data_IF_127287807197
#
_entry.id   IF_127287807197
#
_cell.length_a   1.000
_cell.length_b   1.000
_cell.length_c   1.000
_cell.angle_alpha   90.00
_cell.angle_beta   90.00
_cell.angle_gamma   90.00
#
_symmetry.space_group_name_H-M   'P 1'
#
loop_
_entity.id
_entity.type
_entity.pdbx_description
1 polymer ?
#
# COMPACT_ATOMS: atom_id res chain seq x y z
N UNK A 1 -13.17 -2.04 -1.31
CA UNK A 1 -12.30 -1.66 -0.42
C UNK A 1 -11.78 -2.63 0.64
N UNK A 2 -10.38 -3.10 0.81
CA UNK A 2 -10.28 -4.06 1.35
C UNK A 2 -8.99 -3.62 2.43
N UNK A 3 -8.16 -2.15 2.34
CA UNK A 3 -7.42 -1.56 2.98
C UNK A 3 -7.98 -0.99 3.70
N UNK A 4 -7.25 -0.23 4.83
CA UNK A 4 -7.03 0.71 5.71
C UNK A 4 -7.94 2.35 5.21
N UNK A 5 -7.19 2.60 4.16
CA UNK A 5 -7.22 3.83 3.41
C UNK A 5 -8.04 3.11 1.71
N UNK A 6 -8.69 3.39 1.48
CA UNK A 6 -9.69 3.05 -0.07
C UNK A 6 -10.05 4.52 -0.42
N UNK A 7 -9.96 4.20 -1.74
CA UNK A 7 -10.67 4.89 -2.73
C UNK A 7 -11.28 4.64 -3.92
N UNK A 8 -11.77 3.28 -3.87
CA UNK A 8 -12.17 1.89 -4.30
C UNK A 8 -11.39 1.17 -4.63
N UNK A 9 -10.71 1.89 -5.82
CA UNK A 9 -9.31 1.23 -6.76
C UNK A 9 -8.23 2.40 -6.91
N UNK A 10 -7.05 2.44 -6.31
CA UNK A 10 -6.03 3.81 -6.41
C UNK A 10 -5.39 3.70 -5.55
N UNK A 11 -4.07 4.02 -6.27
CA UNK A 11 -2.86 4.62 -4.79
C UNK A 11 -2.59 5.87 -4.69
N UNK A 12 -1.52 6.11 -3.89
CA UNK A 12 -0.52 7.25 -3.49
C UNK A 12 0.82 7.00 -3.84
N UNK A 13 1.53 7.73 -4.17
CA UNK A 13 2.81 7.89 -4.48
C UNK A 13 3.70 9.31 -3.65
N UNK A 14 4.46 9.10 -2.32
CA UNK A 14 5.00 10.43 -1.52
C UNK A 14 6.02 9.63 -1.45
N UNK A 15 7.01 10.59 -1.25
CA UNK A 15 8.76 10.62 -1.27
C UNK A 15 9.35 11.51 -0.24
N UNK A 16 10.28 11.03 0.69
CA UNK A 16 11.38 12.57 0.88
C UNK A 16 12.54 11.98 0.78
N UNK A 17 13.28 12.12 -0.43
CA UNK A 17 14.83 12.04 -0.80
C UNK A 17 15.45 13.05 0.13
N UNK A 18 16.81 13.01 0.70
CA UNK A 18 17.64 13.53 1.01
C UNK A 18 18.35 14.49 -0.04
N UNK A 19 18.37 14.29 -1.12
CA UNK A 19 18.75 14.54 -2.05
C UNK A 19 17.70 15.47 -3.07
N UNK A 20 16.29 15.82 -2.51
CA UNK A 20 15.17 15.83 -3.78
C UNK A 20 15.40 17.73 -3.75
N UNK A 21 15.78 18.32 -3.03
CA UNK A 21 15.98 19.87 -3.55
C UNK A 21 17.22 20.03 -4.11
N UNK A 22 18.36 18.87 -4.45
CA UNK A 22 19.45 18.97 -5.61
C UNK A 22 18.80 18.86 -7.14
N UNK A 23 19.57 19.87 -7.60
CA UNK A 23 19.19 19.75 -8.97
C UNK A 23 19.85 18.70 -9.94
N UNK A 24 18.90 18.33 -10.76
CA UNK A 24 19.03 17.29 -11.51
C UNK A 24 20.28 16.96 -12.40
N UNK A 25 21.47 15.97 -12.23
CA UNK A 25 22.42 15.91 -13.29
C UNK A 25 21.99 15.88 -14.75
N UNK A 26 22.66 16.50 -16.29
CA UNK A 26 21.90 16.62 -17.50
C UNK A 26 21.96 15.25 -17.79
N UNK A 27 22.62 14.47 -17.35
CA UNK A 27 22.76 13.27 -18.13
C UNK A 27 21.84 11.98 -17.99
N UNK A 28 20.67 11.94 -17.68
CA UNK A 28 19.88 10.64 -16.89
C UNK A 28 18.51 10.68 -18.02
N UNK A 29 19.02 8.94 -18.78
CA UNK A 29 18.24 8.52 -19.14
C UNK A 29 17.13 7.57 -19.17
N UNK A 30 15.88 7.52 -18.60
CA UNK A 30 15.11 6.88 -17.90
C UNK A 30 14.09 5.67 -19.01
N UNK A 31 14.27 4.57 -18.12
CA UNK A 31 13.64 3.43 -19.00
C UNK A 31 13.48 3.34 -19.99
N UNK A 32 15.17 3.84 -20.92
CA UNK A 32 15.31 3.62 -22.32
C UNK A 32 15.11 4.68 -23.02
N UNK A 33 14.01 5.62 -22.54
CA UNK A 33 13.64 6.75 -23.32
C UNK A 33 14.17 7.85 -22.97
N UNK A 34 14.20 8.84 -23.61
CA UNK A 34 14.73 10.01 -23.26
C UNK A 34 13.69 11.45 -22.49
N UNK A 35 13.78 11.18 -21.60
CA UNK A 35 12.90 12.11 -20.99
C UNK A 35 13.41 13.57 -21.30
N UNK A 36 12.52 14.58 -21.40
CA UNK A 36 13.36 15.99 -21.79
C UNK A 36 13.63 16.56 -20.41
N UNK A 37 14.92 16.87 -20.57
CA UNK A 37 15.87 17.49 -19.74
C UNK A 37 15.50 19.22 -19.42
N UNK A 38 14.91 19.59 -18.11
CA UNK A 38 14.92 21.01 -17.84
C UNK A 38 15.76 21.64 -17.11
N UNK A 39 16.80 22.71 -17.54
CA UNK A 39 17.42 23.22 -17.08
C UNK A 39 17.55 23.74 -15.42
N UNK A 40 17.66 23.32 -13.90
CA UNK A 40 17.60 24.02 -12.69
C UNK A 40 16.60 23.20 -12.01
N UNK A 41 16.03 22.28 -12.97
CA UNK A 41 14.88 21.30 -12.31
C UNK A 41 15.59 20.12 -11.32
N UNK A 42 14.89 20.33 -9.78
CA UNK A 42 15.03 19.57 -8.43
C UNK A 42 14.52 18.33 -9.02
N UNK A 43 15.66 16.98 -7.87
CA UNK A 43 14.81 16.04 -8.00
C UNK A 43 13.42 15.86 -7.75
N UNK A 44 12.62 16.43 -6.88
CA UNK A 44 11.44 16.63 -6.26
C UNK A 44 10.31 16.79 -7.58
N UNK A 45 10.68 17.57 -8.64
CA UNK A 45 9.85 18.63 -9.57
C UNK A 45 9.96 17.42 -10.67
N UNK A 46 11.26 16.21 -10.99
CA UNK A 46 11.53 15.77 -12.05
C UNK A 46 10.81 14.58 -11.90
N UNK A 47 11.04 14.13 -10.43
CA UNK A 47 9.97 12.55 -10.36
C UNK A 47 8.64 13.04 -10.11
N UNK A 48 8.19 13.96 -9.65
CA UNK A 48 6.67 14.40 -10.15
C UNK A 48 6.49 14.22 -10.88
N UNK A 49 7.03 15.19 -12.32
CA UNK A 49 6.54 15.09 -13.78
C UNK A 49 6.63 13.60 -14.45
N UNK A 50 7.94 13.17 -13.92
CA UNK A 50 8.23 11.52 -14.72
C UNK A 50 6.93 10.45 -14.17
N UNK A 51 6.56 10.85 -13.01
CA UNK A 51 5.66 10.11 -12.28
C UNK A 51 3.85 10.67 -13.31
N UNK A 52 4.03 11.68 -13.59
CA UNK A 52 2.72 12.18 -14.86
C UNK A 52 2.84 11.77 -16.12
N UNK A 53 4.23 11.82 -16.45
CA UNK A 53 4.63 10.97 -17.56
C UNK A 53 4.07 9.53 -17.41
N UNK A 54 4.45 8.61 -16.80
CA UNK A 54 3.64 7.10 -16.53
C UNK A 54 2.82 6.94 -16.00
N UNK A 55 1.95 8.53 -15.79
CA UNK A 55 0.72 7.78 -15.11
C UNK A 55 -0.37 7.77 -16.62
N UNK A 56 -0.09 8.46 -17.78
CA UNK A 56 -0.97 9.21 -18.46
C UNK A 56 0.00 9.22 -20.25
N UNK A 57 0.32 8.03 -20.54
CA UNK A 57 0.45 7.32 -21.73
C UNK A 57 2.11 7.99 -22.15
N UNK A 58 2.69 8.68 -21.32
CA UNK A 58 4.10 9.24 -21.52
C UNK A 58 3.40 10.54 -22.30
N UNK A 59 2.01 11.65 -22.46
CA UNK A 59 1.80 12.31 -22.99
C UNK A 59 2.48 14.11 -22.18
N UNK A 60 3.02 14.51 -22.65
CA UNK A 60 3.85 15.91 -22.54
C UNK A 60 2.66 17.04 -22.29
N UNK A 61 1.71 16.56 -22.26
CA UNK A 61 0.34 18.05 -21.84
C UNK A 61 -0.76 17.04 -21.38
N UNK A 62 -1.12 17.79 -20.31
CA UNK A 62 -2.42 17.22 -19.28
C UNK A 62 -3.66 17.75 -19.86
N UNK A 63 -4.47 17.67 -19.46
CA UNK A 63 -5.92 17.77 -19.68
C UNK A 63 -6.36 19.56 -19.77
N UNK A 64 -5.61 20.08 -18.88
CA UNK A 64 -6.01 21.47 -18.32
C UNK A 64 -5.25 22.66 -19.51
N UNK A 65 -3.54 21.99 -20.06
CA UNK A 65 -2.69 22.36 -20.95
C UNK A 65 -3.50 22.68 -22.24
N UNK A 66 -4.66 21.40 -22.56
CA UNK A 66 -5.54 20.74 -24.09
C UNK A 66 -6.79 21.53 -24.34
N UNK A 67 -7.28 22.81 -22.93
CA UNK A 67 -8.34 23.62 -22.87
C UNK A 67 -8.39 25.57 -23.20
N UNK A 68 -7.00 25.47 -23.41
CA UNK A 68 -6.27 26.95 -24.49
C UNK A 68 -7.11 26.53 -25.95
N UNK A 69 -7.46 27.77 -26.49
CA UNK A 69 -7.95 27.51 -27.52
C UNK A 69 -6.60 27.25 -28.86
N UNK A 70 -6.85 26.63 -29.64
CA UNK A 70 -5.56 26.07 -30.73
C UNK A 70 -4.44 24.98 -29.90
N UNK A 71 -4.58 24.85 -28.66
CA UNK A 71 -3.91 23.48 -28.02
C UNK A 71 -3.88 22.60 -28.52
N UNK A 72 -4.30 21.79 -29.57
CA UNK A 72 -4.12 20.33 -29.93
C UNK A 72 -2.98 19.89 -29.79
N UNK A 73 -1.95 19.85 -30.35
CA UNK A 73 -0.67 19.59 -30.90
C UNK A 73 -0.25 19.15 -29.38
N UNK A 74 0.24 17.86 -28.90
CA UNK A 74 1.02 17.09 -28.11
C UNK A 74 1.95 15.73 -28.73
N UNK A 75 2.52 15.51 -27.78
CA UNK A 75 3.36 14.45 -28.03
C UNK A 75 3.42 13.26 -26.76
N UNK A 76 4.20 12.46 -27.31
CA UNK A 76 3.94 11.18 -26.50
C UNK A 76 5.49 10.92 -26.51
N UNK A 77 6.16 10.72 -25.40
CA UNK A 77 7.23 11.06 -24.96
C UNK A 77 7.94 9.11 -24.67
N UNK A 78 7.07 8.36 -24.21
CA UNK A 78 7.43 7.27 -23.93
C UNK A 78 6.12 6.30 -24.12
N UNK A 79 6.30 5.23 -24.62
CA UNK A 79 4.74 4.00 -24.31
C UNK A 79 4.85 3.83 -22.78
N UNK A 80 4.06 4.21 -21.84
CA UNK A 80 4.12 3.92 -20.65
C UNK A 80 2.62 4.03 -20.50
N UNK A 81 2.00 3.89 -19.00
CA UNK A 81 0.77 3.57 -18.79
C UNK A 81 0.11 4.14 -18.54
N UNK A 82 -1.77 3.87 -18.45
CA UNK A 82 -2.47 4.68 -18.09
C UNK A 82 -3.10 4.29 -16.83
N UNK A 83 -2.91 5.49 -15.65
CA UNK A 83 -3.12 4.67 -14.38
C UNK A 83 -3.69 5.98 -13.08
N UNK A 84 -3.76 7.08 -13.99
CA UNK A 84 -3.89 8.19 -13.37
C UNK A 84 -5.58 8.12 -12.80
N UNK A 85 -5.67 8.61 -11.59
CA UNK A 85 -7.14 8.52 -10.77
C UNK A 85 -7.67 9.14 -11.43
N UNK A 86 -9.37 9.18 -11.14
CA UNK A 86 -10.27 9.84 -11.57
C UNK A 86 -10.75 10.83 -10.07
N UNK A 87 -11.44 12.08 -10.85
CA UNK A 87 -12.02 13.05 -9.82
C UNK A 87 -12.54 12.11 -8.66
N UNK A 88 -13.67 11.65 -8.91
CA UNK A 88 -14.17 10.73 -8.17
C UNK A 88 -14.05 9.88 -7.25
N UNK A 89 -13.00 9.05 -7.72
CA UNK A 89 -11.85 8.29 -7.07
C UNK A 89 -10.94 9.27 -5.71
N UNK A 90 -10.55 10.53 -5.97
CA UNK A 90 -10.09 11.67 -5.52
C UNK A 90 -10.87 12.17 -4.54
N UNK A 91 -12.25 11.94 -4.72
CA UNK A 91 -12.88 13.23 -3.85
C UNK A 91 -13.31 12.09 -2.98
N UNK A 92 -13.50 10.60 -2.92
CA UNK A 92 -13.83 9.46 -1.98
C UNK A 92 -12.00 9.34 -1.10
N UNK A 93 -11.09 9.72 -1.58
CA UNK A 93 -10.61 9.64 -0.94
C UNK A 93 -9.99 11.11 0.15
N UNK A 94 -9.98 11.73 -0.20
CA UNK A 94 -10.10 13.03 0.83
C UNK A 94 -11.19 12.80 1.76
N UNK A 95 -11.96 12.28 2.03
CA UNK A 95 -13.22 12.27 2.83
C UNK A 95 -12.55 11.23 3.29
N UNK A 96 -11.53 9.70 3.05
CA UNK A 96 -11.61 8.59 3.96
C UNK A 96 -9.91 9.19 4.24
N UNK A 97 -9.21 10.08 3.83
CA UNK A 97 -7.87 10.85 4.69
C UNK A 97 -8.51 11.59 5.74
N UNK A 98 -9.36 12.25 5.39
CA UNK A 98 -9.70 13.05 7.26
C UNK A 98 -10.39 12.29 8.06
N UNK A 99 -10.93 10.58 7.57
CA UNK A 99 -11.23 9.61 9.09
C UNK A 99 -10.18 9.27 9.07
N UNK A 100 -8.81 8.79 8.54
CA UNK A 100 -8.15 8.02 8.46
C UNK A 100 -7.23 8.32 10.16
N UNK A 101 -7.27 9.20 10.68
CA UNK A 101 -6.99 9.08 12.35
C UNK A 101 -7.55 8.19 13.10
N UNK A 102 -8.93 8.80 12.95
CA UNK A 102 -9.28 8.36 13.85
C UNK A 102 -10.07 6.53 13.85
N UNK A 103 -9.71 6.02 12.06
CA UNK A 103 -10.11 4.58 12.24
C UNK A 103 -8.62 3.77 12.80
N UNK A 104 -7.17 4.21 12.33
CA UNK A 104 -6.36 4.20 13.06
C UNK A 104 -6.46 3.86 14.41
N UNK A 105 -6.58 4.95 15.21
CA UNK A 105 -6.73 4.68 16.91
C UNK A 105 -7.86 3.50 17.50
N UNK A 106 -8.89 3.87 16.68
CA UNK A 106 -9.52 2.40 16.49
C UNK A 106 -9.40 0.89 16.43
N UNK A 107 -8.42 0.85 15.87
CA UNK A 107 -7.58 -0.16 15.66
C UNK A 107 -6.55 -0.56 16.51
N UNK A 108 -6.03 0.67 16.71
CA UNK A 108 -4.85 0.14 17.89
C UNK A 108 -5.17 -0.19 19.21
N UNK A 109 -6.80 0.26 19.66
CA UNK A 109 -7.74 -0.15 20.96
C UNK A 109 -7.77 -1.64 20.47
N UNK A 110 -8.05 -2.10 19.26
CA UNK A 110 -8.71 -3.32 19.05
C UNK A 110 -7.24 -4.33 19.11
N UNK A 111 -5.90 -3.78 18.68
CA UNK A 111 -5.08 -4.60 18.90
C UNK A 111 -4.50 -4.70 20.10
N UNK A 112 -4.67 -3.90 20.88
CA UNK A 112 -4.33 -3.87 22.52
C UNK A 112 -4.87 -4.96 23.28
N UNK A 113 -6.53 -4.61 22.87
CA UNK A 113 -7.77 -5.92 23.51
C UNK A 113 -6.94 -7.03 22.86
N UNK A 114 -6.82 -7.58 21.70
CA UNK A 114 -6.80 -8.87 20.86
C UNK A 114 -4.85 -9.46 21.94
N UNK A 115 -4.05 -8.13 22.18
CA UNK A 115 -2.98 -8.55 22.64
C UNK A 115 -2.66 -9.45 23.76
N UNK A 116 -3.47 -8.33 24.72
CA UNK A 116 -3.83 -8.61 26.46
C UNK A 116 -4.82 -10.18 26.01
N UNK A 117 -5.32 -10.31 25.64
CA UNK A 117 -6.78 -11.27 25.17
C UNK A 117 -5.31 -12.58 25.06
N UNK A 118 -4.76 -12.72 24.07
CA UNK A 118 -3.47 -14.19 23.97
C UNK A 118 -2.77 -14.08 24.68
N UNK A 119 -2.15 -12.78 25.49
CA UNK A 119 -1.34 -12.75 26.48
C UNK A 119 -2.18 -14.02 27.49
N UNK A 120 -2.60 -13.38 28.10
CA UNK A 120 -3.67 -14.26 29.11
C UNK A 120 -3.99 -15.75 28.52
N UNK A 121 -4.47 -15.85 27.36
CA UNK A 121 -4.51 -17.51 26.89
C UNK A 121 -2.95 -18.26 27.00
N UNK A 122 -1.84 -17.33 26.78
CA UNK A 122 -0.64 -18.27 26.74
C UNK A 122 0.13 -18.46 28.29
N UNK A 123 -0.97 -17.65 29.26
CA UNK A 123 -0.66 -18.01 30.59
C UNK A 123 -0.73 -19.22 30.81
N UNK A 124 -2.05 -19.50 30.23
CA UNK A 124 -2.65 -21.39 30.56
C UNK A 124 -2.25 -22.23 29.93
N UNK A 125 -1.29 -21.79 28.54
CA UNK A 125 -0.84 -22.61 27.44
C UNK A 125 0.19 -23.00 27.54
N UNK A 126 0.81 -24.63 27.64
CA UNK A 126 2.20 -25.01 27.72
C UNK A 126 3.27 -24.20 26.47
N UNK A 127 4.36 -24.26 26.75
CA UNK A 127 5.22 -23.70 26.21
C UNK A 127 5.49 -23.62 24.58
N UNK A 128 5.22 -24.77 24.24
CA UNK A 128 5.34 -25.52 22.85
C UNK A 128 3.77 -25.58 22.31
N UNK A 129 2.94 -24.63 22.46
CA UNK A 129 1.44 -24.73 22.00
C UNK A 129 1.01 -23.33 22.23
N UNK A 130 1.77 -22.17 21.86
CA UNK A 130 1.73 -20.85 22.52
C UNK A 130 0.98 -19.94 20.67
N UNK A 131 0.20 -18.96 21.02
CA UNK A 131 -0.08 -18.15 19.86
C UNK A 131 0.64 -16.52 19.71
N UNK A 132 1.59 -17.09 18.83
CA UNK A 132 2.34 -15.92 18.77
C UNK A 132 1.72 -14.61 17.74
N UNK A 133 1.97 -13.38 18.21
CA UNK A 133 1.16 -11.86 17.09
C UNK A 133 2.50 -11.37 17.10
N UNK A 134 2.05 -10.98 16.11
CA UNK A 134 3.22 -9.68 15.30
C UNK A 134 3.58 -8.31 16.43
N UNK A 135 4.40 -8.11 16.59
CA UNK A 135 4.80 -6.59 17.27
C UNK A 135 4.50 -5.57 15.99
N UNK A 136 3.18 -5.17 16.28
CA UNK A 136 2.96 -3.67 15.26
C UNK A 136 3.92 -2.34 15.55
N UNK A 137 4.37 -2.11 16.81
CA UNK A 137 5.46 -1.36 17.23
C UNK A 137 6.50 -1.39 17.65
N UNK A 138 7.56 -0.93 17.48
CA UNK A 138 8.79 -0.92 17.69
C UNK A 138 9.10 0.04 17.75
N UNK A 139 11.04 0.17 18.26
CA UNK A 139 11.54 1.80 18.36
C UNK A 139 11.45 2.79 17.03
N UNK A 140 11.60 2.27 16.01
CA UNK A 140 11.68 2.79 14.45
C UNK A 140 10.46 2.32 13.51
N UNK A 141 9.38 1.77 14.08
CA UNK A 141 8.04 1.33 13.20
C UNK A 141 6.71 1.48 13.95
N UNK A 142 5.72 1.65 13.03
CA UNK A 142 4.65 1.89 13.63
C UNK A 142 3.38 1.29 12.21
N UNK A 143 2.90 -0.19 12.60
CA UNK A 143 1.94 -0.40 11.46
C UNK A 143 0.88 0.12 11.35
N UNK A 144 -0.21 0.15 10.46
CA UNK A 144 -1.30 0.79 10.38
C UNK A 144 -2.53 -0.16 10.56
N UNK A 145 -1.77 -1.04 11.25
CA UNK A 145 -2.63 -2.05 12.15
C UNK A 145 -4.08 -2.57 10.77
N UNK A 146 -3.70 -2.69 10.03
CA UNK A 146 -4.40 -3.19 8.65
C UNK A 146 -4.88 -4.84 9.00
N UNK A 147 -3.65 -5.67 9.27
CA UNK A 147 -4.03 -6.87 9.47
C UNK A 147 -3.59 -7.43 10.77
N UNK A 148 -4.18 -8.23 11.96
CA UNK A 148 -4.14 -8.60 13.04
C UNK A 148 -3.09 -10.77 12.57
N UNK A 149 -2.43 -10.65 12.76
CA UNK A 149 -1.78 -11.91 12.21
C UNK A 149 -1.13 -12.88 13.12
N UNK A 150 -1.83 -13.96 13.36
CA UNK A 150 -1.12 -14.97 14.87
C UNK A 150 -0.98 -16.04 13.82
N UNK A 151 0.35 -16.70 14.56
CA UNK A 151 0.87 -18.10 14.55
C UNK A 151 0.37 -18.91 15.42
N UNK A 152 0.05 -20.35 15.41
CA UNK A 152 -0.36 -21.19 16.49
C UNK A 152 0.87 -21.96 16.21
N UNK A 153 2.01 -21.75 17.52
CA UNK A 153 2.85 -22.61 17.08
C UNK A 153 2.47 -24.35 17.44
N UNK A 154 3.40 -25.35 17.25
CA UNK A 154 3.10 -26.49 17.23
C UNK A 154 2.14 -27.10 17.00
N UNK A 155 1.36 -26.46 16.53
CA UNK A 155 0.30 -27.43 15.96
C UNK A 155 0.38 -27.61 14.17
N UNK A 156 0.05 -28.65 13.64
CA UNK A 156 -0.22 -29.11 12.47
C UNK A 156 -0.97 -27.97 11.37
N UNK A 157 -1.41 -28.31 10.41
CA UNK A 157 -2.20 -27.94 9.19
C UNK A 157 -3.63 -27.58 9.80
N UNK A 158 -3.85 -29.17 9.90
CA UNK A 158 -4.94 -30.07 9.86
C UNK A 158 -5.93 -29.08 11.73
N UNK A 159 -4.88 -28.99 12.51
CA UNK A 159 -5.06 -28.58 13.82
C UNK A 159 -5.74 -27.21 13.68
N UNK A 160 -4.42 -26.51 12.68
CA UNK A 160 -5.02 -25.11 12.70
C UNK A 160 -6.07 -24.76 11.59
N UNK A 161 -6.55 -25.48 10.62
CA UNK A 161 -7.96 -25.62 9.85
C UNK A 161 -8.58 -25.63 10.38
N UNK A 162 -8.85 -27.13 11.40
CA UNK A 162 -9.97 -26.76 13.23
C UNK A 162 -10.58 -25.57 13.83
N UNK A 163 -9.05 -24.96 14.27
CA UNK A 163 -9.30 -23.63 15.09
C UNK A 163 -9.89 -23.17 13.84
N UNK A 164 -10.02 -22.57 12.68
CA UNK A 164 -10.48 -21.50 11.50
C UNK A 164 -12.02 -21.98 11.27
N UNK A 165 -12.31 -23.53 11.91
CA UNK A 165 -13.69 -23.47 11.41
C UNK A 165 -14.35 -23.20 12.94
N UNK A 166 -13.95 -24.06 13.78
CA UNK A 166 -14.62 -23.24 15.32
C UNK A 166 -14.80 -22.11 15.50
N UNK A 167 -13.80 -20.90 14.78
CA UNK A 167 -13.86 -19.90 14.84
C UNK A 167 -15.09 -18.67 13.87
N UNK A 168 -15.09 -19.28 13.03
CA UNK A 168 -16.34 -19.57 12.40
C UNK A 168 -17.65 -20.10 12.49
N UNK A 169 -17.70 -20.52 13.01
CA UNK A 169 -19.06 -21.28 14.08
C UNK A 169 -19.61 -20.11 14.90
N UNK A 170 -18.35 -19.66 15.74
CA UNK A 170 -18.43 -18.32 16.64
C UNK A 170 -18.59 -17.15 16.33
N UNK A 171 -18.61 -16.92 14.92
CA UNK A 171 -18.98 -15.87 14.29
C UNK A 171 -17.99 -15.29 13.93
N UNK A 172 -17.00 -15.58 14.11
CA UNK A 172 -15.66 -14.67 13.90
C UNK A 172 -14.51 -15.06 12.57
N UNK A 173 -14.88 -14.39 11.62
CA UNK A 173 -14.56 -14.78 10.33
C UNK A 173 -12.72 -14.85 10.43
N UNK A 174 -12.09 -15.87 9.98
CA UNK A 174 -10.65 -16.20 9.76
C UNK A 174 -10.04 -16.06 8.86
N UNK A 175 -9.16 -15.93 7.79
CA UNK A 175 -8.47 -16.44 6.86
C UNK A 175 -6.61 -16.62 7.29
N UNK A 176 -6.19 -17.59 6.08
CA UNK A 176 -4.96 -17.67 5.64
C UNK A 176 -4.21 -16.58 5.13
N UNK A 177 -3.22 -16.24 5.74
CA UNK A 177 -2.56 -14.85 4.42
C UNK A 177 -0.87 -15.47 4.80
N UNK A 178 -0.47 -16.39 3.42
CA UNK A 178 -1.40 -16.70 1.87
C UNK A 178 -1.08 -18.36 2.04
N UNK A 179 -1.59 -18.76 1.11
CA UNK A 179 -0.95 -19.96 0.86
C UNK A 179 0.20 -19.29 0.16
N UNK A 180 1.63 -20.28 0.13
CA UNK A 180 2.68 -19.89 -0.73
C UNK A 180 2.94 -20.11 -2.25
N UNK A 181 3.03 -19.00 -2.78
CA UNK A 181 3.27 -19.34 -4.63
C UNK A 181 3.68 -20.33 -4.87
N UNK A 182 4.90 -21.10 -4.69
CA UNK A 182 5.33 -22.44 -5.14
C UNK A 182 3.96 -23.23 -4.92
N UNK A 183 3.24 -23.20 -4.04
CA UNK A 183 2.48 -24.33 -3.89
C UNK A 183 1.01 -23.72 -5.09
N UNK A 184 0.86 -23.10 -5.61
CA UNK A 184 0.10 -22.60 -6.69
C UNK A 184 0.38 -23.47 -7.68
N UNK A 185 -0.89 -23.47 -8.44
CA UNK A 185 -0.65 -24.47 -9.65
C UNK A 185 -0.30 -23.98 -10.64
N UNK A 186 -0.08 -22.66 -11.08
CA UNK A 186 0.46 -21.44 -12.14
C UNK A 186 1.79 -21.32 -11.67
N UNK A 187 2.44 -21.66 -10.82
CA UNK A 187 4.01 -21.44 -10.10
C UNK A 187 4.71 -22.97 -9.46
N UNK A 188 3.86 -24.15 -9.78
CA UNK A 188 4.65 -25.47 -9.97
C UNK A 188 5.62 -25.99 -10.96
#
# INVERSE_FOLDING_TARGET
AVKNFTTAEGGAMTWNLAFGNAVVPRQQVYCGSPVPFIEGETWNEFIYRLSQLFSLHGQNKDALAKTKLGAWEYDIIGPWYKCNMTDIMAALGLVQFERYPSMLEKRHKMVAMYNAGIDSLNAVLDADHQVKYLNHKGPDHCSSHHLYLVRLTGRSREEANHVIEQMAERGIATNVHYKPLPMMTAYK
#
